data_IF_015735253114
#
_entry.id   IF_015735253114
#
_cell.length_a   1.000
_cell.length_b   1.000
_cell.length_c   1.000
_cell.angle_alpha   90.00
_cell.angle_beta   90.00
_cell.angle_gamma   90.00
#
_symmetry.space_group_name_H-M   'P 1'
#
loop_
_entity.id
_entity.type
_entity.pdbx_description
1 polymer ?
#
# COMPACT_ATOMS: atom_id res chain seq x y z
N UNK A 1 -6.42 8.16 -16.86
CA UNK A 1 -7.17 7.85 -15.97
C UNK A 1 -7.63 6.56 -15.01
N UNK A 2 -6.53 5.95 -14.12
CA UNK A 2 -7.17 4.67 -13.49
C UNK A 2 -7.89 5.28 -12.86
N UNK A 3 -9.29 4.38 -12.84
CA UNK A 3 -10.34 4.15 -12.63
C UNK A 3 -10.53 3.55 -11.21
N UNK A 4 -10.56 4.92 -9.75
CA UNK A 4 -10.65 3.56 -8.53
C UNK A 4 -11.95 2.62 -8.46
N UNK A 5 -11.11 1.45 -8.41
CA UNK A 5 -11.82 0.52 -7.82
C UNK A 5 -13.06 0.37 -7.17
N UNK A 6 -13.70 -0.52 -7.37
CA UNK A 6 -15.03 -0.57 -6.08
C UNK A 6 -14.53 -0.91 -5.28
N UNK A 7 -13.44 -1.80 -4.94
CA UNK A 7 -12.90 -2.93 -3.76
C UNK A 7 -12.28 -1.26 -3.39
N UNK A 8 -11.28 -0.94 -3.51
CA UNK A 8 -10.88 0.20 -3.47
C UNK A 8 -11.45 1.20 -2.84
N UNK A 9 -12.63 1.82 -3.28
CA UNK A 9 -13.99 2.77 -2.68
C UNK A 9 -14.49 1.63 -0.96
N UNK A 10 -14.81 1.08 -1.36
CA UNK A 10 -15.09 0.21 0.00
C UNK A 10 -14.57 0.26 0.68
N UNK A 11 -13.20 -0.46 0.71
CA UNK A 11 -12.00 -0.21 1.76
C UNK A 11 -11.85 1.02 2.61
N UNK A 12 -12.06 2.08 1.71
CA UNK A 12 -12.01 2.96 2.53
C UNK A 12 -13.17 3.42 3.18
N UNK A 13 -14.23 3.47 2.50
CA UNK A 13 -16.13 4.11 2.97
C UNK A 13 -15.82 2.92 4.96
N UNK A 14 -15.11 1.17 4.78
CA UNK A 14 -14.80 0.26 5.89
C UNK A 14 -14.29 1.44 6.73
N UNK A 15 -13.17 1.64 6.31
CA UNK A 15 -12.01 2.25 7.47
C UNK A 15 -12.66 3.71 8.13
N UNK A 16 -12.91 4.36 7.15
CA UNK A 16 -13.76 5.78 7.67
C UNK A 16 -15.16 5.36 8.41
N UNK A 17 -15.35 4.38 8.64
CA UNK A 17 -16.95 4.17 9.51
C UNK A 17 -16.45 3.72 11.09
N UNK A 18 -14.88 3.06 11.08
CA UNK A 18 -14.06 2.96 12.54
C UNK A 18 -14.11 4.02 12.98
N UNK A 19 -14.77 3.83 14.22
CA UNK A 19 -15.20 5.27 15.17
C UNK A 19 -13.84 5.62 16.16
N UNK A 20 -13.07 4.35 16.07
CA UNK A 20 -11.75 4.70 16.89
C UNK A 20 -10.34 3.70 16.37
N UNK A 21 -9.92 4.33 15.16
CA UNK A 21 -8.96 3.23 14.27
C UNK A 21 -7.74 2.95 14.98
N UNK A 22 -7.25 2.13 15.06
CA UNK A 22 -5.88 1.83 15.26
C UNK A 22 -5.10 2.66 14.33
N UNK A 23 -3.49 2.50 15.10
CA UNK A 23 -2.45 3.16 13.81
C UNK A 23 -2.45 2.42 12.92
N UNK A 24 -2.15 1.29 12.44
CA UNK A 24 -2.44 0.70 11.18
C UNK A 24 -3.69 1.01 10.16
N UNK A 25 -4.77 1.11 10.87
CA UNK A 25 -5.81 1.47 10.23
C UNK A 25 -5.80 3.04 9.86
N UNK A 26 -5.15 3.54 10.76
CA UNK A 26 -5.37 4.60 10.26
C UNK A 26 -3.89 5.47 8.90
N UNK A 27 -3.23 4.81 9.08
CA UNK A 27 -2.06 4.62 7.77
C UNK A 27 -2.88 4.10 6.65
N UNK A 28 -2.89 2.65 6.59
CA UNK A 28 -3.62 2.13 5.48
C UNK A 28 -4.51 3.18 5.65
N UNK A 29 -5.37 3.84 5.46
CA UNK A 29 -6.75 4.61 5.17
C UNK A 29 -6.30 6.04 4.78
N UNK A 30 -5.47 6.52 5.40
CA UNK A 30 -4.19 7.88 4.63
C UNK A 30 -3.31 7.16 3.44
N UNK A 31 -2.98 5.93 3.19
CA UNK A 31 -2.55 5.18 1.91
C UNK A 31 -3.34 5.33 1.05
N UNK A 32 -4.61 4.59 1.28
CA UNK A 32 -5.58 4.25 0.24
C UNK A 32 -6.09 5.56 -0.34
N UNK A 33 -6.52 6.72 1.01
CA UNK A 33 -7.01 7.92 -0.04
C UNK A 33 -6.06 8.59 -0.72
N UNK A 34 -5.16 8.79 -0.53
CA UNK A 34 -3.90 9.43 -1.37
C UNK A 34 -3.93 8.55 -2.74
N UNK A 35 -3.92 7.55 -2.56
CA UNK A 35 -3.67 6.79 -4.21
C UNK A 35 -5.05 7.11 -4.90
N UNK A 36 -6.71 7.26 -3.72
CA UNK A 36 -7.85 8.03 -4.72
C UNK A 36 -7.46 8.93 -5.33
N UNK A 37 -7.03 10.10 -4.74
CA UNK A 37 -7.24 11.42 -4.60
C UNK A 37 -5.97 11.41 -6.03
N UNK A 38 -4.97 10.82 -6.08
CA UNK A 38 -3.99 10.95 -7.13
C UNK A 38 -3.14 11.68 -6.46
N UNK A 39 -1.32 11.53 -6.56
CA UNK A 39 -0.64 11.76 -5.87
C UNK A 39 0.24 12.53 -6.48
N UNK A 40 1.50 13.24 -6.06
CA UNK A 40 2.48 13.92 -6.36
C UNK A 40 2.96 12.78 -8.16
N UNK A 41 2.77 11.87 -7.55
CA UNK A 41 3.09 10.71 -8.58
C UNK A 41 2.50 9.76 -9.60
N UNK A 42 2.76 8.93 -10.07
CA UNK A 42 1.78 8.26 -11.33
C UNK A 42 0.46 7.08 -10.24
N UNK A 43 0.73 7.64 -8.41
CA UNK A 43 -0.75 7.31 -7.74
C UNK A 43 -1.61 6.65 -8.31
N UNK A 44 -2.16 7.98 -9.10
CA UNK A 44 -3.81 7.66 -9.94
C UNK A 44 -4.04 6.56 -11.10
N UNK A 45 -2.61 5.97 -11.36
CA UNK A 45 -2.78 5.01 -12.28
C UNK A 45 -2.66 3.41 -11.36
N UNK A 46 -2.67 3.44 -9.98
CA UNK A 46 -2.50 2.01 -9.63
C UNK A 46 -3.48 1.57 -9.33
N UNK A 47 -3.99 0.41 -9.40
CA UNK A 47 -5.64 -0.25 -9.22
C UNK A 47 -4.79 -1.31 -7.73
N UNK A 48 -5.65 -0.99 -6.57
CA UNK A 48 -5.48 -1.45 -5.66
C UNK A 48 -6.66 -2.94 -5.45
N UNK A 49 -6.22 -4.18 -5.40
CA UNK A 49 -7.05 -5.40 -5.69
C UNK A 49 -7.20 -5.88 -3.93
N UNK A 50 -6.56 -5.46 -3.40
CA UNK A 50 -6.11 -6.00 -1.96
C UNK A 50 -5.44 -5.35 -0.35
N UNK A 51 -6.28 -5.29 0.63
CA UNK A 51 -5.36 -4.69 1.44
C UNK A 51 -5.84 -4.90 2.94
N UNK A 52 -4.67 -5.22 3.42
CA UNK A 52 -5.35 -5.43 5.04
C UNK A 52 -4.35 -4.94 6.35
N UNK A 53 -4.51 -4.72 7.51
CA UNK A 53 -3.64 -4.10 8.69
C UNK A 53 -2.95 -5.62 9.03
N UNK A 54 -1.65 -5.34 9.87
CA UNK A 54 -1.22 -6.52 10.02
C UNK A 54 -0.67 -5.69 11.37
N UNK A 55 0.28 -6.35 12.20
CA UNK A 55 1.06 -5.51 13.59
C UNK A 55 1.94 -5.11 12.71
N UNK A 56 1.57 -3.44 13.69
CA UNK A 56 2.57 -2.58 13.09
C UNK A 56 2.52 -1.95 11.56
N UNK A 57 1.83 -2.76 11.22
CA UNK A 57 1.58 -1.65 9.39
C UNK A 57 0.42 -2.24 8.57
N UNK A 58 0.82 -2.17 7.42
CA UNK A 58 0.09 -2.87 6.72
C UNK A 58 0.27 -3.55 5.74
N UNK A 59 -0.25 -4.53 4.60
CA UNK A 59 -0.07 -4.40 3.25
C UNK A 59 -1.13 -4.07 2.03
N UNK A 60 -0.36 -3.98 1.16
CA UNK A 60 -1.79 -3.70 -0.14
C UNK A 60 -1.24 -4.98 -1.52
N UNK A 61 -2.02 -4.91 -2.32
CA UNK A 61 -2.15 -5.95 -3.25
C UNK A 61 -2.49 -4.73 -4.27
N UNK A 62 -1.48 -4.61 -5.50
CA UNK A 62 -2.02 -3.39 -6.18
C UNK A 62 -1.38 -3.59 -7.96
N UNK A 63 -2.20 -3.42 -9.04
CA UNK A 63 -1.24 -3.17 -10.25
C UNK A 63 -0.33 -1.95 -10.25
N UNK A 64 0.56 -2.38 -10.00
CA UNK A 64 1.93 -0.80 -10.46
C UNK A 64 1.83 0.56 -11.55
N UNK A 65 1.81 1.45 -11.50
CA UNK A 65 2.30 1.89 -12.65
C UNK A 65 2.54 1.28 -13.99
N UNK A 66 2.54 1.04 -14.38
CA UNK A 66 2.84 0.08 -16.02
C UNK A 66 2.36 -0.87 -16.19
N UNK A 67 1.79 -1.67 -15.33
CA UNK A 67 0.52 -2.63 -15.34
C UNK A 67 0.84 -4.12 -14.93
N UNK A 68 2.37 -4.16 -13.93
CA UNK A 68 2.64 -5.28 -13.29
C UNK A 68 1.44 -5.57 -12.01
N UNK A 69 0.93 -6.78 -11.97
CA UNK A 69 0.56 -6.97 -10.58
C UNK A 69 2.03 -7.06 -9.20
N UNK A 70 1.75 -6.50 -7.90
CA UNK A 70 2.90 -6.53 -7.12
C UNK A 70 2.11 -6.23 -5.89
N UNK A 71 2.55 -7.18 -4.78
CA UNK A 71 2.01 -6.67 -3.31
C UNK A 71 3.16 -5.88 -2.53
N UNK A 72 3.08 -5.13 -1.54
CA UNK A 72 3.88 -4.54 -0.85
C UNK A 72 3.31 -4.78 0.73
N UNK A 73 4.31 -5.02 1.80
CA UNK A 73 4.26 -5.43 3.19
C UNK A 73 5.31 -3.98 3.79
N UNK A 74 4.50 -3.28 4.42
CA UNK A 74 4.83 -2.38 5.32
C UNK A 74 5.28 -2.09 6.90
N UNK A 75 5.46 -1.93 7.57
CA UNK A 75 5.55 -1.59 8.95
C UNK A 75 6.69 -0.44 9.19
N UNK A 76 6.20 0.33 10.46
CA UNK A 76 6.09 1.50 11.16
C UNK A 76 7.96 1.64 11.90
N UNK A 77 8.61 0.37 11.38
CA UNK A 77 10.13 0.38 11.61
C UNK A 77 10.89 0.15 10.64
N UNK A 78 10.12 -0.55 9.58
CA UNK A 78 10.75 -1.12 8.60
C UNK A 78 11.57 -0.57 7.37
N UNK A 79 12.43 -0.94 6.68
CA UNK A 79 13.19 -0.40 5.25
C UNK A 79 12.50 1.28 4.90
N UNK A 80 10.84 1.09 4.37
CA UNK A 80 9.80 1.93 3.90
C UNK A 80 9.67 3.02 5.08
N UNK A 81 9.62 3.18 6.27
CA UNK A 81 10.04 3.99 7.33
C UNK A 81 10.99 5.16 7.10
N UNK A 82 12.27 3.91 7.14
CA UNK A 82 13.12 4.73 7.30
C UNK A 82 12.97 5.74 5.74
N UNK A 83 12.31 5.41 5.13
CA UNK A 83 12.72 5.74 3.56
C UNK A 83 10.89 7.26 3.49
N UNK A 84 10.68 7.59 4.66
CA UNK A 84 9.55 8.64 4.95
C UNK A 84 9.96 9.57 4.96
N UNK A 85 9.79 10.34 4.20
CA UNK A 85 10.09 12.00 3.93
C UNK A 85 9.40 13.04 5.09
N UNK A 86 8.31 12.50 5.69
CA UNK A 86 8.15 13.17 7.17
C UNK A 86 9.18 12.96 8.11
N UNK A 87 8.95 13.83 9.22
CA UNK A 87 9.93 13.76 10.74
C UNK A 87 9.14 13.07 11.28
N UNK A 88 8.82 12.13 12.29
CA UNK A 88 7.98 11.51 13.46
C UNK A 88 6.67 11.89 12.30
N UNK A 89 6.02 11.25 11.64
CA UNK A 89 4.60 10.87 10.84
C UNK A 89 3.47 10.64 11.60
N UNK A 90 2.66 11.37 11.46
CA UNK A 90 1.37 10.39 12.28
C UNK A 90 1.23 9.27 11.34
N UNK A 91 0.11 8.40 11.96
CA UNK A 91 -0.08 7.24 11.30
C UNK A 91 -0.38 7.59 9.69
N UNK A 92 -1.49 8.21 9.26
CA UNK A 92 -2.16 9.42 8.22
C UNK A 92 -0.74 9.41 7.48
N UNK A 93 0.18 10.59 7.81
CA UNK A 93 1.15 10.88 6.92
C UNK A 93 2.05 9.70 6.29
N UNK A 94 2.12 8.83 7.33
CA UNK A 94 3.12 7.32 6.79
C UNK A 94 2.46 7.20 5.89
N UNK A 95 1.19 6.53 6.22
CA UNK A 95 0.37 6.13 4.89
C UNK A 95 0.39 7.11 3.67
N UNK A 96 0.31 8.21 4.03
CA UNK A 96 0.38 9.37 2.23
C UNK A 96 1.55 8.94 1.48
N UNK A 97 2.99 8.92 2.51
CA UNK A 97 4.08 8.68 2.23
C UNK A 97 4.46 7.42 1.33
N UNK A 98 4.06 6.32 2.05
CA UNK A 98 4.08 5.14 1.56
C UNK A 98 3.42 5.20 -0.28
N UNK A 99 2.06 5.74 0.33
CA UNK A 99 1.00 5.68 -1.51
C UNK A 99 1.71 6.42 -2.35
N UNK A 100 2.65 7.81 -2.23
CA UNK A 100 3.26 8.24 -3.04
C UNK A 100 4.72 7.75 -3.55
N UNK A 101 5.30 7.41 -2.22
CA UNK A 101 6.86 6.87 -2.86
C UNK A 101 7.16 5.38 -3.12
N UNK A 102 6.35 5.04 -2.52
CA UNK A 102 6.51 3.25 -2.71
C UNK A 102 5.31 2.79 -3.75
N UNK A 103 4.15 3.16 -3.16
CA UNK A 103 3.07 2.28 -4.24
C UNK A 103 2.50 3.23 -5.51
N UNK A 104 2.98 4.52 -5.40
CA UNK A 104 2.63 5.08 -6.41
C UNK A 104 3.52 5.73 -7.39
N UNK A 105 4.92 5.08 -6.98
CA UNK A 105 6.23 5.10 -8.30
C UNK A 105 5.84 3.79 -9.31
N UNK A 106 6.22 3.64 -10.25
CA UNK A 106 6.57 2.76 -11.10
C UNK A 106 7.75 2.15 -10.37
N UNK A 107 7.72 0.46 -10.28
CA UNK A 107 8.71 -0.32 -9.58
C UNK A 107 9.40 -0.18 -10.04
N UNK A 108 10.46 0.11 -11.09
CA UNK A 108 12.00 0.26 -11.55
C UNK A 108 13.09 -0.49 -11.82
N UNK A 109 13.79 -0.01 -10.64
CA UNK A 109 14.80 -1.43 -10.35
C UNK A 109 14.33 -2.46 -9.38
N UNK A 110 13.39 -1.74 -9.07
CA UNK A 110 12.58 -2.62 -7.54
C UNK A 110 12.38 -4.07 -8.15
N UNK A 111 12.00 -4.07 -9.51
CA UNK A 111 10.56 -5.51 -9.90
C UNK A 111 12.23 -6.90 -9.47
N UNK A 112 13.30 -6.54 -10.03
CA UNK A 112 14.44 -7.13 -9.75
C UNK A 112 15.03 -8.43 -8.24
N UNK A 113 14.13 -7.34 -7.44
CA UNK A 113 14.21 -6.90 -6.06
C UNK A 113 12.96 -8.00 -5.50
N UNK A 114 11.97 -7.69 -5.91
CA UNK A 114 9.82 -8.56 -5.24
C UNK A 114 11.03 -9.64 -5.05
N UNK A 115 10.14 -10.19 -4.22
CA UNK A 115 10.05 -11.61 -3.35
C UNK A 115 8.92 -12.22 -3.69
N UNK A 116 8.88 -13.26 -4.43
CA UNK A 116 8.04 -14.47 -4.96
C UNK A 116 7.12 -15.10 -3.67
N UNK A 117 5.89 -15.10 -3.44
CA UNK A 117 4.79 -15.45 -2.64
C UNK A 117 4.98 -16.66 -3.47
N UNK A 118 3.72 -17.52 -2.43
CA UNK A 118 3.53 -18.99 -3.13
C UNK A 118 2.49 -18.89 -4.61
N UNK A 119 2.12 -17.98 -4.97
CA UNK A 119 1.27 -18.01 -5.99
C UNK A 119 1.76 -16.77 -7.07
N UNK A 120 3.05 -16.84 -6.98
CA UNK A 120 4.05 -16.10 -7.79
C UNK A 120 3.42 -14.51 -7.86
N UNK A 121 2.93 -14.09 -7.00
CA UNK A 121 3.09 -12.33 -6.84
C UNK A 121 4.26 -12.01 -6.27
N UNK A 122 5.07 -10.90 -6.60
CA UNK A 122 6.12 -10.50 -6.33
C UNK A 122 5.84 -9.21 -5.28
N UNK A 123 6.53 -9.18 -3.95
CA UNK A 123 6.54 -8.54 -2.78
C UNK A 123 7.64 -7.74 -2.40
N UNK A 124 7.40 -6.55 -2.19
CA UNK A 124 8.10 -5.73 -1.62
C UNK A 124 8.26 -5.66 -0.19
N UNK A 125 8.97 -5.85 0.97
CA UNK A 125 8.82 -5.53 1.97
C UNK A 125 10.25 -6.45 2.63
N UNK A 126 9.85 -6.51 4.14
CA UNK A 126 10.53 -7.56 4.92
C UNK A 126 9.79 -8.56 4.99
N UNK A 127 10.61 -9.57 5.34
CA UNK A 127 10.05 -11.07 5.32
C UNK A 127 9.88 -11.13 6.74
N UNK A 128 9.29 -12.05 7.32
CA UNK A 128 7.93 -12.95 7.01
C UNK A 128 7.06 -12.32 5.82
N UNK A 129 6.59 -12.66 4.96
CA UNK A 129 5.69 -12.00 4.17
C UNK A 129 4.35 -12.59 3.76
N UNK A 130 3.45 -11.86 4.01
CA UNK A 130 1.63 -12.56 5.08
C UNK A 130 1.75 -13.38 3.42
N UNK A 131 1.15 -14.40 3.71
CA UNK A 131 0.82 -15.22 2.21
C UNK A 131 -0.36 -14.16 1.67
N UNK A 132 -0.76 -13.89 0.33
CA UNK A 132 -1.21 -13.43 -0.60
C UNK A 132 -2.83 -13.83 0.38
N UNK A 133 -4.24 -13.08 0.41
CA UNK A 133 -5.45 -13.63 0.37
C UNK A 133 -5.27 -14.35 -0.83
N UNK A 134 -5.89 -15.63 -1.10
CA UNK A 134 -6.10 -16.48 -2.12
C UNK A 134 -7.25 -15.17 -2.93
N UNK A 135 -6.45 -15.03 -4.06
CA UNK A 135 -7.83 -14.18 -5.12
C UNK A 135 -8.97 -15.61 -5.54
N UNK A 136 -10.09 -14.97 -4.95
CA UNK A 136 -11.87 -15.50 -5.17
C UNK A 136 -11.75 -15.54 -6.43
#
# INVERSE_FOLDING_TARGET
MGSVTPFHQAQIDRLTAISRPSWEESALLGCLERLRAGGLTEGGRVRVHDCWVITDGFCVVYTAPGGQDAGVRVIADGEQFQSAFTFDPTATDFGVDIADFTIGEPLGTRVGTLVPDEDGLGWWGDPPLPPAPKRR
#
